data_IF_523507104721
#
_entry.id   IF_523507104721
#
_cell.length_a   1.000
_cell.length_b   1.000
_cell.length_c   1.000
_cell.angle_alpha   90.00
_cell.angle_beta   90.00
_cell.angle_gamma   90.00
#
_symmetry.space_group_name_H-M   'P 1'
#
loop_
_entity.id
_entity.type
_entity.pdbx_description
1 polymer ?
#
# COMPACT_ATOMS: atom_id res chain seq x y z
N UNK A 1 40.82 -21.64 -21.64
CA UNK A 1 40.30 -20.89 -20.31
C UNK A 1 39.16 -19.70 -20.30
N UNK A 2 38.27 -19.26 -20.09
CA UNK A 2 37.26 -18.32 -19.49
C UNK A 2 37.46 -17.62 -18.56
N UNK A 3 38.09 -16.75 -18.73
CA UNK A 3 38.26 -15.75 -17.31
C UNK A 3 36.21 -15.22 -17.16
N UNK A 4 36.07 -16.03 -16.36
CA UNK A 4 34.91 -15.64 -15.71
C UNK A 4 34.70 -14.11 -15.09
N UNK A 5 34.02 -13.37 -16.03
CA UNK A 5 34.15 -11.92 -14.82
C UNK A 5 33.04 -12.33 -13.58
N UNK A 6 33.88 -12.02 -12.80
CA UNK A 6 33.21 -11.86 -11.23
C UNK A 6 31.93 -10.93 -11.25
N UNK A 7 30.88 -11.29 -10.79
CA UNK A 7 29.58 -10.66 -10.70
C UNK A 7 29.86 -9.30 -9.68
N UNK A 8 29.50 -8.32 -10.47
CA UNK A 8 29.78 -7.20 -9.57
C UNK A 8 29.26 -7.52 -8.22
N UNK A 9 29.68 -7.32 -7.15
CA UNK A 9 28.96 -7.17 -5.95
C UNK A 9 28.22 -6.25 -5.59
N UNK A 10 27.25 -6.75 -4.80
CA UNK A 10 26.14 -6.06 -5.27
C UNK A 10 26.30 -4.57 -4.00
N UNK A 11 26.05 -3.39 -4.34
CA UNK A 11 26.10 -2.49 -3.27
C UNK A 11 25.38 -2.71 -1.93
N UNK A 12 26.54 -2.51 -0.69
CA UNK A 12 26.18 -3.12 0.11
C UNK A 12 24.47 -1.94 0.31
N UNK A 13 23.53 -2.76 1.25
CA UNK A 13 22.18 -1.85 1.50
C UNK A 13 22.50 -0.96 2.46
N UNK A 14 21.66 0.26 2.76
CA UNK A 14 22.54 1.69 3.57
C UNK A 14 21.04 0.85 4.73
N UNK A 15 21.56 1.61 6.13
CA UNK A 15 20.80 1.67 6.87
C UNK A 15 19.44 2.84 6.17
N UNK A 16 18.28 2.50 6.77
CA UNK A 16 17.10 3.39 6.39
C UNK A 16 16.38 4.10 7.32
N UNK A 17 16.37 2.99 8.80
CA UNK A 17 15.43 3.11 10.03
C UNK A 17 16.03 2.32 10.99
N UNK A 18 16.54 3.35 12.52
CA UNK A 18 16.84 2.25 13.48
C UNK A 18 16.26 2.74 14.85
N UNK A 19 15.85 1.68 15.56
CA UNK A 19 14.94 1.95 16.81
C UNK A 19 16.52 1.62 17.89
N UNK A 20 17.13 2.41 18.38
CA UNK A 20 18.11 2.11 19.37
C UNK A 20 18.13 1.39 20.76
N UNK A 21 16.65 1.78 21.19
CA UNK A 21 15.72 1.39 22.10
C UNK A 21 17.20 1.36 23.48
N UNK A 22 17.75 2.51 23.80
CA UNK A 22 18.62 2.88 25.32
C UNK A 22 17.96 3.39 25.72
N UNK A 23 16.59 4.22 25.62
CA UNK A 23 15.91 5.19 26.63
C UNK A 23 14.19 4.99 25.93
N UNK A 24 14.39 4.64 24.88
CA UNK A 24 13.00 5.02 24.64
C UNK A 24 12.89 3.85 23.30
N UNK A 25 11.70 3.50 22.62
CA UNK A 25 11.43 2.84 21.12
C UNK A 25 11.47 3.95 19.78
N UNK A 26 11.60 5.36 19.91
CA UNK A 26 11.73 6.38 19.24
C UNK A 26 12.43 5.92 17.98
N UNK A 27 12.65 5.51 16.75
CA UNK A 27 13.73 5.49 15.63
C UNK A 27 14.10 6.77 15.15
N UNK A 28 14.88 6.26 14.99
CA UNK A 28 15.93 7.49 14.02
C UNK A 28 16.56 7.28 12.68
N UNK A 29 15.93 8.35 11.74
CA UNK A 29 15.65 7.92 10.04
C UNK A 29 17.17 8.13 9.84
N UNK A 30 17.68 7.30 9.06
CA UNK A 30 19.49 7.52 8.43
C UNK A 30 18.98 7.64 6.81
N UNK A 31 17.94 8.02 5.85
CA UNK A 31 17.80 8.58 4.63
C UNK A 31 16.68 9.39 4.25
N UNK A 32 16.42 10.29 3.31
CA UNK A 32 14.85 10.35 2.94
C UNK A 32 14.19 9.74 2.76
N UNK A 33 12.93 10.15 2.73
CA UNK A 33 11.69 9.21 1.95
C UNK A 33 11.34 7.86 2.73
N UNK A 34 11.32 8.26 4.36
CA UNK A 34 11.02 7.75 5.27
C UNK A 34 9.91 8.16 6.70
N UNK A 35 9.16 7.86 7.11
CA UNK A 35 8.33 8.45 8.00
C UNK A 35 8.74 7.38 9.33
N UNK A 36 9.50 8.06 10.49
CA UNK A 36 10.05 7.42 11.37
C UNK A 36 8.65 6.96 12.24
N UNK A 37 8.87 5.78 12.94
CA UNK A 37 7.30 5.29 13.66
C UNK A 37 8.19 4.46 14.86
N UNK A 38 7.25 4.29 15.62
CA UNK A 38 7.53 3.56 16.95
C UNK A 38 6.81 2.09 17.09
N UNK A 39 7.37 1.44 17.37
CA UNK A 39 7.57 -0.34 17.48
C UNK A 39 6.15 -0.62 18.75
N UNK A 40 5.29 -1.47 18.62
CA UNK A 40 4.57 -1.79 19.45
C UNK A 40 4.28 -3.10 19.94
N UNK A 41 4.30 -2.92 21.44
CA UNK A 41 3.89 -4.56 21.98
C UNK A 41 2.70 -5.46 21.61
N UNK A 42 2.23 -6.47 21.39
CA UNK A 42 1.15 -7.33 21.63
C UNK A 42 1.52 -8.32 23.01
N UNK A 43 0.67 -8.18 24.37
CA UNK A 43 1.09 -9.46 25.25
C UNK A 43 2.47 -9.23 26.02
N UNK A 44 3.10 -8.41 24.94
CA UNK A 44 4.44 -7.97 25.86
C UNK A 44 4.36 -6.69 26.98
N UNK A 45 5.27 -6.69 27.85
CA UNK A 45 5.57 -5.40 28.56
C UNK A 45 6.79 -5.35 28.72
N UNK A 46 7.16 -3.64 28.72
CA UNK A 46 8.74 -3.50 29.36
C UNK A 46 8.92 -3.77 30.90
N UNK A 47 9.95 -4.19 31.22
CA UNK A 47 9.96 -4.56 32.50
C UNK A 47 10.01 -3.36 33.40
N UNK A 48 9.07 -3.63 34.63
CA UNK A 48 9.02 -2.42 35.93
C UNK A 48 10.25 -2.04 36.81
N UNK A 49 11.18 -2.96 36.38
CA UNK A 49 12.16 -3.01 37.27
C UNK A 49 12.64 -3.80 38.64
N UNK A 50 10.91 -4.72 38.66
CA UNK A 50 11.09 -4.69 40.15
C UNK A 50 11.30 -6.16 40.49
N UNK A 51 12.23 -6.79 39.61
CA UNK A 51 12.63 -8.40 39.37
C UNK A 51 13.18 -8.76 40.51
N UNK A 52 12.86 -9.93 41.10
CA UNK A 52 13.19 -10.36 42.53
C UNK A 52 14.66 -11.05 42.62
N UNK A 53 15.27 -10.64 41.73
CA UNK A 53 17.14 -11.22 41.77
C UNK A 53 18.07 -10.18 40.96
N UNK A 54 17.54 -9.09 41.13
CA UNK A 54 18.14 -7.82 40.81
C UNK A 54 17.31 -6.57 40.27
N UNK A 55 17.36 -5.44 40.16
CA UNK A 55 17.05 -4.25 38.93
C UNK A 55 17.43 -4.62 37.11
N UNK A 56 16.25 -5.04 36.78
CA UNK A 56 16.47 -4.65 34.96
C UNK A 56 15.78 -3.81 34.80
N UNK A 57 16.35 -2.48 34.61
CA UNK A 57 14.95 -1.26 33.83
C UNK A 57 14.83 -2.12 32.21
N UNK A 58 13.73 -1.07 32.25
CA UNK A 58 12.80 -1.24 31.26
C UNK A 58 13.58 -1.05 29.47
N UNK A 59 14.80 0.15 29.76
CA UNK A 59 15.59 0.31 28.84
C UNK A 59 17.10 0.32 29.68
N UNK A 60 17.86 0.23 28.97
CA UNK A 60 19.47 0.80 29.26
C UNK A 60 20.28 0.32 28.11
N UNK A 61 21.64 1.19 28.07
CA UNK A 61 22.91 1.30 26.99
C UNK A 61 23.26 -0.53 26.92
N UNK A 62 23.33 -1.03 28.29
CA UNK A 62 23.60 -2.31 28.49
C UNK A 62 22.76 -3.36 27.96
N UNK A 63 21.33 -3.31 28.28
CA UNK A 63 20.30 -4.56 27.05
C UNK A 63 19.73 -4.27 26.19
N UNK A 64 19.61 -2.38 25.75
CA UNK A 64 18.69 -1.93 25.47
C UNK A 64 17.55 -2.28 26.31
N UNK A 65 16.21 -2.72 25.46
CA UNK A 65 14.88 -2.49 25.57
C UNK A 65 15.04 -4.10 26.64
N UNK A 66 14.31 -4.16 27.62
CA UNK A 66 14.23 -5.32 28.44
C UNK A 66 12.58 -5.66 28.68
N UNK A 67 11.97 -6.83 28.25
CA UNK A 67 10.92 -7.63 28.49
C UNK A 67 10.52 -8.86 27.87
N UNK A 68 8.89 -8.82 28.62
CA UNK A 68 8.52 -10.15 28.79
C UNK A 68 6.75 -9.80 29.01
N UNK A 69 6.14 -11.49 28.98
CA UNK A 69 5.06 -11.23 29.05
C UNK A 69 4.22 -10.71 30.29
N UNK A 70 5.65 -10.50 31.82
CA UNK A 70 5.07 -9.95 32.92
C UNK A 70 6.11 -9.21 33.04
N UNK A 71 5.45 -7.80 33.75
CA UNK A 71 6.43 -6.66 33.93
C UNK A 71 7.75 -6.81 34.56
N UNK A 72 7.72 -8.14 35.64
CA UNK A 72 8.73 -8.53 36.74
C UNK A 72 9.60 -9.27 35.87
N UNK A 73 9.91 -9.30 34.63
CA UNK A 73 10.65 -10.56 33.60
C UNK A 73 10.20 -11.94 34.08
N UNK A 74 9.07 -12.11 33.43
CA UNK A 74 8.94 -14.15 33.45
C UNK A 74 7.10 -13.87 32.68
N UNK A 75 6.46 -15.11 33.00
CA UNK A 75 5.22 -15.24 32.50
C UNK A 75 4.99 -16.19 31.32
N UNK A 76 6.63 -16.60 30.93
CA UNK A 76 6.49 -17.42 29.48
C UNK A 76 5.86 -18.94 29.46
N UNK A 77 5.56 -19.43 30.55
CA UNK A 77 5.02 -20.74 30.30
C UNK A 77 3.27 -20.51 29.40
N UNK A 78 2.93 -21.85 28.84
CA UNK A 78 2.22 -22.19 27.70
C UNK A 78 1.29 -22.41 28.70
N UNK A 79 1.40 -23.21 30.18
CA UNK A 79 0.55 -23.13 30.88
C UNK A 79 0.14 -22.52 32.32
N UNK A 80 0.65 -21.14 31.90
CA UNK A 80 0.67 -20.16 33.53
C UNK A 80 -0.72 -19.82 33.18
N UNK A 81 -1.02 -18.82 34.21
CA UNK A 81 -2.45 -18.13 34.61
C UNK A 81 -1.66 -16.59 34.48
N UNK A 82 -1.78 -15.99 33.45
CA UNK A 82 -2.61 -15.93 32.11
C UNK A 82 -0.93 -16.95 31.33
N UNK A 83 -1.71 -17.22 30.30
CA UNK A 83 -0.95 -18.57 29.42
C UNK A 83 0.04 -17.22 28.54
N UNK A 84 1.27 -18.02 28.65
CA UNK A 84 2.71 -17.06 27.91
C UNK A 84 2.77 -17.95 26.44
N UNK A 85 3.86 -18.00 25.74
CA UNK A 85 4.23 -18.51 24.55
C UNK A 85 4.76 -19.71 24.73
N UNK A 86 5.71 -19.90 25.70
CA UNK A 86 6.39 -20.63 26.06
C UNK A 86 8.06 -21.01 25.22
N UNK A 87 8.36 -22.20 25.45
CA UNK A 87 9.76 -22.40 24.77
C UNK A 87 10.15 -21.66 23.37
N UNK A 88 8.55 -22.34 22.54
CA UNK A 88 8.46 -22.07 21.40
C UNK A 88 8.31 -20.80 20.91
N UNK A 89 8.07 -19.40 20.28
CA UNK A 89 7.63 -18.37 19.70
C UNK A 89 5.82 -18.61 19.88
N UNK A 90 5.35 -17.25 20.26
CA UNK A 90 3.47 -17.58 20.21
C UNK A 90 3.60 -16.61 19.03
N UNK A 91 2.31 -16.52 17.93
CA UNK A 91 2.06 -15.48 17.40
C UNK A 91 1.17 -14.20 17.62
N UNK A 92 0.58 -14.80 19.32
CA UNK A 92 0.03 -13.85 20.34
C UNK A 92 0.74 -12.80 20.88
N UNK A 93 2.07 -12.98 20.84
CA UNK A 93 3.32 -12.51 21.40
C UNK A 93 4.14 -11.76 20.83
N UNK A 94 4.00 -10.45 20.31
CA UNK A 94 5.26 -9.78 19.70
C UNK A 94 5.21 -8.23 19.88
N UNK A 95 6.91 -8.12 19.55
CA UNK A 95 6.74 -6.34 19.21
C UNK A 95 6.74 -6.15 17.36
N UNK A 96 6.13 -5.47 16.97
CA UNK A 96 6.27 -4.90 15.93
C UNK A 96 6.62 -3.87 15.54
N UNK A 97 7.26 -4.09 14.32
CA UNK A 97 8.22 -2.62 13.66
C UNK A 97 8.04 -2.33 12.72
N UNK A 98 7.50 -1.43 12.34
CA UNK A 98 6.88 -0.55 11.23
C UNK A 98 7.83 0.20 10.41
N UNK A 99 8.11 -0.06 8.96
CA UNK A 99 8.55 0.48 8.15
C UNK A 99 7.84 1.29 6.62
N UNK A 100 7.30 2.83 7.10
CA UNK A 100 6.51 3.53 6.58
C UNK A 100 7.43 4.36 5.47
N UNK A 101 7.07 4.05 4.43
CA UNK A 101 7.39 4.94 2.85
C UNK A 101 6.70 5.99 3.01
N UNK A 102 7.80 7.39 2.79
CA UNK A 102 7.03 8.72 2.78
C UNK A 102 6.37 8.90 1.57
N UNK A 103 5.11 9.82 1.54
CA UNK A 103 4.52 10.21 0.37
C UNK A 103 5.82 10.57 -0.82
N UNK A 104 5.74 9.73 -2.01
CA UNK A 104 6.57 10.57 -3.22
C UNK A 104 7.54 9.20 -3.27
N UNK A 105 8.25 8.54 -2.28
CA UNK A 105 9.20 7.42 -1.89
C UNK A 105 8.82 5.82 -2.24
N UNK A 106 9.59 5.47 -2.79
CA UNK A 106 9.09 3.71 -2.61
C UNK A 106 10.56 3.14 -2.01
N UNK A 107 10.13 1.68 -1.26
CA UNK A 107 11.18 1.59 -0.46
C UNK A 107 11.36 -0.22 -1.07
N UNK A 108 13.04 -0.24 -1.04
CA UNK A 108 13.36 -2.08 -0.97
C UNK A 108 14.24 -2.18 0.41
N UNK A 109 13.37 -2.97 0.86
CA UNK A 109 13.29 -3.28 2.55
C UNK A 109 14.39 -4.88 2.38
N UNK A 110 15.49 -5.19 2.56
CA UNK A 110 16.87 -5.98 1.97
C UNK A 110 16.55 -6.48 3.65
N UNK A 111 16.76 -5.96 4.55
CA UNK A 111 17.08 -6.88 5.85
C UNK A 111 16.75 -6.74 6.80
N UNK A 112 16.09 -6.77 8.24
CA UNK A 112 16.66 -6.32 9.63
C UNK A 112 18.03 -7.01 10.44
N UNK A 113 18.42 -6.12 10.80
CA UNK A 113 19.29 -6.07 11.73
C UNK A 113 19.30 -6.04 13.34
N UNK A 114 19.29 -6.92 13.97
CA UNK A 114 18.93 -7.04 15.40
C UNK A 114 19.96 -7.74 16.46
N UNK A 115 20.06 -7.11 17.82
CA UNK A 115 20.85 -7.54 19.01
C UNK A 115 20.03 -7.63 19.46
N UNK A 116 19.85 -8.90 20.05
CA UNK A 116 19.02 -9.82 21.15
C UNK A 116 19.82 -11.02 22.29
N UNK A 117 19.23 -11.15 23.29
CA UNK A 117 19.75 -12.25 24.20
C UNK A 117 18.24 -12.44 24.92
N UNK A 118 19.03 -13.14 25.85
CA UNK A 118 17.47 -13.51 27.06
C UNK A 118 18.68 -13.24 28.31
N UNK A 119 17.81 -13.21 28.87
CA UNK A 119 18.44 -13.28 30.32
C UNK A 119 17.99 -14.00 31.39
N UNK A 120 19.15 -14.43 31.99
CA UNK A 120 19.01 -15.46 32.93
C UNK A 120 18.60 -17.03 32.61
N UNK A 121 18.29 -17.30 30.94
CA UNK A 121 17.81 -18.61 30.58
C UNK A 121 18.56 -19.01 29.30
N UNK A 122 19.31 -20.02 29.09
CA UNK A 122 19.87 -20.69 27.83
C UNK A 122 18.61 -21.22 26.68
N UNK A 123 17.92 -21.30 26.64
CA UNK A 123 16.16 -21.40 25.44
C UNK A 123 15.74 -20.57 25.37
N UNK A 124 16.24 -19.66 24.40
CA UNK A 124 15.46 -18.30 24.13
C UNK A 124 15.25 -18.43 22.29
N UNK A 125 14.44 -18.45 21.90
CA UNK A 125 13.71 -18.35 20.35
C UNK A 125 13.25 -17.07 20.24
N UNK A 126 13.95 -16.72 18.72
CA UNK A 126 13.21 -15.62 17.84
C UNK A 126 12.61 -15.90 16.43
N UNK A 127 11.45 -15.93 16.65
CA UNK A 127 10.94 -15.92 14.97
C UNK A 127 10.69 -14.32 14.10
N UNK A 128 10.60 -14.52 13.34
CA UNK A 128 10.30 -12.97 12.41
C UNK A 128 9.47 -13.23 11.49
N UNK A 129 8.15 -13.13 11.35
CA UNK A 129 7.22 -12.52 10.06
C UNK A 129 7.42 -10.89 9.63
N UNK A 130 7.17 -11.06 8.43
CA UNK A 130 6.81 -9.36 7.43
C UNK A 130 5.63 -9.21 6.65
N UNK A 131 4.99 -8.63 6.71
CA UNK A 131 4.15 -8.57 5.76
C UNK A 131 3.83 -7.12 5.33
N UNK A 132 3.48 -6.53 3.71
CA UNK A 132 2.75 -5.40 3.54
C UNK A 132 1.61 -5.14 3.25
N UNK A 133 0.55 -6.27 3.68
CA UNK A 133 -1.26 -6.07 3.96
C UNK A 133 -1.61 -6.27 5.51
N UNK A 134 -0.95 -6.14 6.08
CA UNK A 134 -1.64 -6.09 7.45
C UNK A 134 -1.39 -7.77 8.41
N UNK A 135 -1.09 -8.49 7.75
CA UNK A 135 -0.87 -9.76 8.39
C UNK A 135 -1.98 -10.78 7.46
N UNK A 136 -2.16 -10.03 6.82
CA UNK A 136 -3.55 -10.85 5.52
C UNK A 136 -2.92 -12.40 5.18
N UNK A 137 -1.77 -11.45 4.34
CA UNK A 137 -0.61 -12.35 4.11
C UNK A 137 0.63 -12.38 4.88
N UNK A 138 0.90 -13.59 5.62
CA UNK A 138 2.22 -13.91 6.22
C UNK A 138 3.30 -14.57 5.21
N UNK A 139 4.46 -13.44 5.59
CA UNK A 139 5.70 -13.94 4.61
C UNK A 139 6.51 -14.16 6.18
N UNK A 140 7.58 -15.51 5.80
CA UNK A 140 8.54 -15.51 7.15
C UNK A 140 9.97 -15.36 6.31
N UNK A 141 10.75 -15.22 7.95
CA UNK A 141 12.34 -14.99 6.63
C UNK A 141 13.03 -16.33 6.95
N UNK A 142 13.29 -16.42 5.94
CA UNK A 142 14.06 -17.72 5.57
C UNK A 142 15.53 -17.63 5.25
N UNK A 143 16.02 -17.13 6.01
CA UNK A 143 17.78 -16.89 6.02
C UNK A 143 18.12 -15.31 6.52
N UNK A 144 19.55 -15.70 6.46
CA UNK A 144 20.31 -14.53 6.95
C UNK A 144 21.60 -14.62 7.43
N UNK A 145 22.45 -13.88 8.88
CA UNK A 145 23.49 -14.64 9.36
C UNK A 145 23.29 -14.25 10.63
N UNK A 146 23.54 -15.24 11.51
CA UNK A 146 22.78 -15.10 12.66
C UNK A 146 23.94 -15.23 13.61
N UNK A 147 24.43 -14.66 14.35
CA UNK A 147 25.80 -14.83 14.99
C UNK A 147 24.96 -14.39 16.64
N UNK A 148 24.74 -15.95 17.31
CA UNK A 148 24.79 -15.95 18.83
C UNK A 148 25.68 -16.38 19.42
N UNK A 149 26.86 -15.63 19.92
CA UNK A 149 27.71 -16.40 20.44
C UNK A 149 27.33 -17.07 21.78
N UNK A 150 28.45 -18.55 22.09
CA UNK A 150 27.69 -19.41 23.04
C UNK A 150 26.58 -20.37 22.84
N UNK A 151 26.06 -20.69 21.35
CA UNK A 151 25.13 -21.08 21.08
C UNK A 151 24.57 -21.58 19.51
N UNK A 152 24.35 -22.55 19.61
CA UNK A 152 24.04 -23.50 18.05
C UNK A 152 23.07 -22.96 17.29
N UNK A 153 23.35 -22.46 16.19
CA UNK A 153 21.92 -22.13 15.43
C UNK A 153 21.24 -23.23 14.64
N UNK A 154 19.73 -23.13 14.42
CA UNK A 154 18.85 -24.40 13.70
C UNK A 154 19.71 -24.52 12.52
N UNK A 155 19.81 -25.63 12.17
CA UNK A 155 19.83 -26.01 10.46
C UNK A 155 18.82 -26.09 9.95
N UNK A 156 19.50 -25.93 8.56
CA UNK A 156 18.25 -25.70 7.30
C UNK A 156 17.91 -24.15 7.23
N UNK A 157 16.85 -23.55 7.21
CA UNK A 157 16.04 -22.47 6.24
C UNK A 157 15.25 -21.93 8.13
N UNK A 158 16.02 -21.22 8.65
CA UNK A 158 15.54 -20.33 10.12
C UNK A 158 15.44 -18.81 10.26
N UNK A 159 15.29 -18.40 11.09
CA UNK A 159 14.78 -16.89 11.24
C UNK A 159 13.51 -16.86 11.23
N UNK A 160 12.54 -17.79 10.47
CA UNK A 160 11.10 -17.02 10.55
C UNK A 160 10.29 -17.66 11.96
N UNK A 161 8.61 -17.77 11.77
CA UNK A 161 8.15 -18.13 12.88
C UNK A 161 8.35 -19.89 13.13
N UNK A 162 8.23 -20.15 12.13
CA UNK A 162 8.15 -21.87 11.89
C UNK A 162 9.62 -22.61 12.30
N UNK A 163 10.58 -21.96 12.19
CA UNK A 163 11.76 -22.66 12.56
C UNK A 163 12.79 -21.28 13.13
N UNK A 164 12.48 -20.44 14.87
CA UNK A 164 13.29 -19.85 15.04
C UNK A 164 14.54 -19.34 15.04
N UNK A 165 15.37 -18.71 15.05
CA UNK A 165 16.77 -18.48 15.82
C UNK A 165 16.80 -18.77 17.26
N UNK A 166 18.13 -19.67 17.46
CA UNK A 166 18.32 -19.47 19.13
C UNK A 166 19.15 -18.38 19.39
N UNK A 167 18.28 -17.87 20.49
CA UNK A 167 18.91 -16.59 21.62
C UNK A 167 19.72 -16.93 22.37
N UNK A 168 20.76 -16.24 23.04
CA UNK A 168 21.89 -16.64 23.57
C UNK A 168 21.75 -16.06 25.43
N UNK A 169 22.11 -17.19 26.31
CA UNK A 169 21.97 -16.13 27.63
C UNK A 169 22.87 -15.46 27.70
N UNK A 170 22.06 -14.02 27.89
CA UNK A 170 23.24 -12.68 28.43
C UNK A 170 22.43 -12.04 30.08
N UNK A 171 23.11 -12.42 30.75
CA UNK A 171 23.20 -11.54 31.75
C UNK A 171 23.38 -9.87 31.93
N UNK A 172 24.48 -9.74 31.62
CA UNK A 172 25.37 -8.14 31.22
C UNK A 172 24.36 -7.80 29.66
N UNK A 173 23.74 -8.25 29.74
CA UNK A 173 23.21 -7.33 28.20
C UNK A 173 23.69 -8.11 27.02
N UNK A 174 22.80 -8.53 25.48
CA UNK A 174 23.48 -8.44 24.56
C UNK A 174 25.03 -7.65 23.80
N UNK A 175 25.76 -7.80 23.44
CA UNK A 175 26.78 -7.79 22.98
C UNK A 175 26.76 -7.18 21.28
N UNK A 176 27.11 -6.17 20.59
CA UNK A 176 26.96 -5.69 19.14
C UNK A 176 28.15 -6.89 18.85
N UNK A 177 27.63 -7.48 17.53
CA UNK A 177 28.57 -8.46 16.66
C UNK A 177 28.29 -9.81 16.88
N UNK A 178 28.17 -10.31 18.71
CA UNK A 178 28.54 -11.31 19.29
C UNK A 178 26.63 -11.71 19.22
N UNK A 179 25.74 -10.84 19.35
CA UNK A 179 24.47 -11.13 19.79
C UNK A 179 23.63 -10.70 18.35
N UNK A 180 24.35 -10.23 17.18
CA UNK A 180 23.40 -9.63 16.10
C UNK A 180 23.15 -10.67 15.39
N UNK A 181 22.06 -10.40 15.42
CA UNK A 181 21.05 -11.46 13.87
C UNK A 181 20.80 -10.14 12.58
N UNK A 182 21.09 -10.63 11.88
CA UNK A 182 21.02 -10.44 10.17
C UNK A 182 20.15 -11.27 9.23
N UNK A 183 18.55 -10.80 9.83
CA UNK A 183 17.31 -11.35 9.06
C UNK A 183 17.67 -10.74 7.37
N UNK A 184 17.44 -11.74 6.79
CA UNK A 184 17.21 -11.39 5.08
C UNK A 184 15.43 -12.01 4.89
N UNK A 185 14.85 -10.46 4.45
CA UNK A 185 13.46 -10.23 4.28
C UNK A 185 13.29 -10.53 2.64
N UNK A 186 12.73 -11.06 2.81
CA UNK A 186 12.50 -12.05 0.76
C UNK A 186 14.17 -12.36 -0.22
N UNK A 187 14.57 -12.99 1.14
CA UNK A 187 16.02 -13.12 0.39
C UNK A 187 16.94 -11.82 -0.61
N UNK A 188 17.38 -12.14 -1.50
CA UNK A 188 18.65 -11.30 -2.56
C UNK A 188 17.49 -10.25 -3.55
N UNK A 189 15.95 -10.34 -2.81
CA UNK A 189 15.24 -9.45 -3.98
C UNK A 189 14.69 -8.64 -3.18
N UNK A 190 14.79 -8.29 -1.09
CA UNK A 190 14.09 -7.75 -0.83
C UNK A 190 12.87 -7.35 -0.85
N UNK A 191 11.81 -6.49 -0.06
CA UNK A 191 10.30 -6.65 0.14
C UNK A 191 10.52 -4.78 -0.77
N UNK A 192 9.64 -4.61 -1.22
CA UNK A 192 9.18 -3.41 -1.71
C UNK A 192 8.06 -2.58 -1.27
N UNK A 193 8.44 -1.68 -0.87
CA UNK A 193 6.89 -1.12 -0.48
C UNK A 193 7.12 -0.09 -1.49
N UNK A 194 5.10 -0.25 -1.53
CA UNK A 194 4.81 1.55 -2.01
C UNK A 194 4.56 2.78 -1.69
N UNK A 195 4.94 3.55 -2.35
CA UNK A 195 4.85 4.75 -1.74
C UNK A 195 3.17 5.12 -0.54
N UNK A 196 3.49 5.93 0.25
CA UNK A 196 2.39 6.01 1.18
C UNK A 196 2.09 4.71 2.29
N UNK A 197 2.85 3.38 1.60
CA UNK A 197 2.49 1.84 2.02
C UNK A 197 3.59 1.25 3.67
N UNK A 198 2.97 0.82 4.07
CA UNK A 198 4.15 0.11 5.02
C UNK A 198 4.28 -1.47 5.21
N UNK A 199 5.76 -1.82 5.57
CA UNK A 199 6.13 -2.86 6.04
C UNK A 199 6.35 -3.10 7.38
N UNK A 200 5.17 -4.16 7.88
CA UNK A 200 4.85 -4.44 9.13
C UNK A 200 6.01 -5.69 9.42
N UNK A 201 6.84 -5.75 10.65
CA UNK A 201 7.49 -6.86 10.95
C UNK A 201 7.60 -7.35 12.35
N UNK A 202 6.96 -8.53 12.51
CA UNK A 202 6.85 -8.77 14.02
C UNK A 202 7.90 -10.05 14.58
N UNK A 203 8.51 -9.39 15.74
CA UNK A 203 9.33 -10.22 16.29
C UNK A 203 8.64 -10.97 17.28
N UNK A 204 9.05 -12.13 17.60
CA UNK A 204 8.22 -12.99 18.43
C UNK A 204 9.20 -14.04 19.12
N UNK A 205 8.82 -13.91 20.43
CA UNK A 205 10.10 -14.84 21.47
C UNK A 205 9.00 -15.38 22.09
N UNK A 206 10.13 -16.24 22.68
CA UNK A 206 9.79 -18.06 23.13
C UNK A 206 10.78 -17.88 24.03
N UNK A 207 10.87 -18.23 25.44
CA UNK A 207 11.64 -18.77 26.58
C UNK A 207 11.18 -20.00 27.44
N UNK A 208 12.49 -20.78 27.84
CA UNK A 208 12.13 -22.15 28.20
C UNK A 208 12.22 -21.88 29.77
N UNK A 209 12.05 -20.96 30.29
CA UNK A 209 11.45 -21.11 31.49
C UNK A 209 10.74 -19.64 31.67
N UNK A 210 9.97 -19.79 33.09
CA UNK A 210 8.85 -18.69 33.44
C UNK A 210 9.66 -17.58 34.77
N UNK A 211 11.43 -18.71 35.64
CA UNK A 211 11.36 -17.93 36.87
C UNK A 211 11.53 -16.55 36.62
N UNK A 212 11.94 -15.15 37.27
CA UNK A 212 11.99 -14.24 37.69
C UNK A 212 13.72 -14.38 37.72
N UNK A 213 14.34 -13.23 37.02
CA UNK A 213 13.76 -12.42 35.71
C UNK A 213 13.95 -13.11 34.74
N UNK A 214 13.77 -13.76 33.84
CA UNK A 214 13.44 -14.09 32.36
C UNK A 214 12.75 -13.05 31.59
N UNK A 215 13.95 -12.48 30.37
CA UNK A 215 13.41 -11.60 30.00
C UNK A 215 13.69 -11.45 28.91
N UNK A 216 13.39 -10.70 27.87
CA UNK A 216 13.99 -11.02 26.52
C UNK A 216 14.65 -9.61 26.65
N UNK A 217 16.01 -9.58 25.86
CA UNK A 217 16.57 -8.40 25.51
C UNK A 217 16.39 -7.79 24.22
N UNK A 218 16.42 -6.69 23.59
CA UNK A 218 16.52 -6.25 22.30
C UNK A 218 17.49 -4.69 22.66
N UNK A 219 18.48 -4.79 21.79
CA UNK A 219 19.75 -3.93 22.19
C UNK A 219 19.78 -2.77 20.75
N UNK A 220 19.33 -3.44 19.84
CA UNK A 220 18.55 -2.74 18.61
C UNK A 220 18.26 -3.12 17.43
N UNK A 221 17.58 -2.11 16.79
CA UNK A 221 16.73 -2.60 15.46
C UNK A 221 17.33 -1.93 14.63
N UNK A 222 17.99 -1.94 13.05
CA UNK A 222 17.80 -0.97 12.02
C UNK A 222 17.15 -2.28 10.62
N UNK A 223 16.25 -1.15 10.23
CA UNK A 223 15.65 -2.04 8.59
C UNK A 223 16.58 -1.06 7.56
N UNK A 224 16.82 -2.04 7.06
CA UNK A 224 18.35 -1.91 5.60
C UNK A 224 17.42 -2.19 4.53
N UNK A 225 17.90 -1.28 3.37
CA UNK A 225 17.07 -1.08 2.33
C UNK A 225 17.75 -0.17 1.51
N UNK A 226 17.19 0.07 0.48
CA UNK A 226 17.27 1.82 -0.47
C UNK A 226 15.82 2.73 -0.40
N UNK A 227 15.95 3.51 -0.34
CA UNK A 227 15.00 4.45 -0.92
C UNK A 227 15.39 5.05 -1.70
N UNK A 228 13.83 5.08 -3.04
CA UNK A 228 14.13 5.99 -4.21
C UNK A 228 12.97 6.54 -4.08
N UNK A 229 12.95 7.91 -5.12
CA UNK A 229 11.74 8.57 -5.19
C UNK A 229 10.49 7.87 -6.30
N UNK A 230 9.38 7.53 -5.50
CA UNK A 230 8.96 7.37 -6.72
C UNK A 230 8.04 8.03 -7.81
N UNK A 231 8.00 7.62 -8.47
CA UNK A 231 7.53 8.37 -9.95
C UNK A 231 5.79 8.45 -9.75
N UNK A 232 5.61 9.09 -10.22
CA UNK A 232 4.51 9.74 -10.40
C UNK A 232 3.92 10.12 -11.46
N UNK A 233 3.38 9.66 -12.66
CA UNK A 233 2.80 10.29 -13.80
C UNK A 233 1.36 10.96 -13.99
N UNK A 234 1.03 11.28 -13.12
CA UNK A 234 -0.35 12.12 -13.06
C UNK A 234 -0.27 13.15 -13.65
N UNK A 235 -1.06 13.23 -14.45
CA UNK A 235 -1.44 14.57 -15.09
C UNK A 235 -2.89 14.44 -15.28
N UNK A 236 -3.64 15.64 -15.70
CA UNK A 236 -4.99 15.73 -16.40
C UNK A 236 -5.60 17.00 -17.10
N UNK A 237 -6.59 16.82 -17.98
CA UNK A 237 -7.10 18.00 -18.70
C UNK A 237 -7.95 18.37 -17.95
N UNK A 238 -8.45 19.41 -17.93
CA UNK A 238 -9.76 20.55 -16.95
C UNK A 238 -10.94 19.40 -17.32
N UNK A 239 -11.12 18.67 -18.59
CA UNK A 239 -12.26 17.80 -19.30
C UNK A 239 -11.88 16.60 -19.82
N UNK A 240 -12.51 16.07 -19.90
CA UNK A 240 -12.63 14.62 -20.85
C UNK A 240 -13.50 14.89 -22.17
N UNK A 241 -14.00 15.42 -22.57
CA UNK A 241 -14.71 15.95 -23.47
C UNK A 241 -14.73 17.56 -24.25
N UNK A 242 -14.33 17.76 -25.82
CA UNK A 242 -13.78 18.89 -25.96
C UNK A 242 -14.74 18.96 -27.67
N UNK A 243 -15.42 20.09 -27.99
CA UNK A 243 -15.48 20.88 -29.52
C UNK A 243 -14.00 20.80 -30.54
N UNK A 244 -14.00 20.18 -31.46
CA UNK A 244 -13.02 20.40 -32.04
C UNK A 244 -12.76 22.17 -32.43
N UNK A 245 -14.03 22.83 -32.74
CA UNK A 245 -13.65 24.51 -32.31
C UNK A 245 -13.58 25.03 -31.10
N UNK A 246 -13.38 24.40 -30.00
CA UNK A 246 -13.14 24.77 -28.98
C UNK A 246 -11.53 25.29 -28.72
N UNK A 247 -11.13 26.02 -27.90
CA UNK A 247 -9.88 25.99 -27.74
C UNK A 247 -8.84 25.04 -27.32
N UNK A 248 -7.70 24.80 -27.57
CA UNK A 248 -6.75 24.07 -27.62
C UNK A 248 -6.24 23.86 -25.91
N UNK A 249 -6.68 22.69 -25.29
CA UNK A 249 -6.50 22.24 -23.99
C UNK A 249 -5.19 22.08 -23.40
N UNK A 250 -4.43 22.24 -22.47
CA UNK A 250 -3.35 22.04 -21.55
C UNK A 250 -3.52 21.05 -20.55
N UNK A 251 -2.93 20.13 -20.69
CA UNK A 251 -3.05 19.63 -19.13
C UNK A 251 -2.42 19.97 -18.21
N UNK A 252 -2.71 19.54 -16.83
CA UNK A 252 -1.90 19.96 -15.51
C UNK A 252 -1.23 18.91 -15.48
N UNK A 253 0.01 18.98 -15.22
CA UNK A 253 1.14 17.44 -14.41
C UNK A 253 1.10 18.18 -13.09
N UNK A 254 0.44 16.99 -12.46
CA UNK A 254 0.94 17.10 -10.86
C UNK A 254 1.53 16.01 -10.13
N UNK A 255 2.16 15.19 -10.66
CA UNK A 255 2.99 14.23 -10.82
C UNK A 255 4.50 14.81 -10.78
N UNK A 256 5.64 13.83 -11.37
CA UNK A 256 6.87 13.96 -11.81
C UNK A 256 6.82 15.01 -13.34
N UNK A 257 7.53 16.24 -13.26
CA UNK A 257 7.71 16.81 -14.40
C UNK A 257 8.72 16.62 -15.83
N UNK A 258 9.52 16.54 -16.38
CA UNK A 258 10.11 16.87 -17.60
C UNK A 258 9.45 15.51 -18.44
N UNK A 259 8.77 14.91 -18.28
CA UNK A 259 8.18 13.64 -19.38
C UNK A 259 7.30 14.02 -20.63
N UNK A 260 7.16 12.92 -21.13
CA UNK A 260 6.98 12.98 -23.03
C UNK A 260 4.93 13.23 -23.25
N UNK A 261 4.74 13.70 -23.69
CA UNK A 261 2.98 12.75 -24.29
C UNK A 261 2.80 12.11 -25.61
N UNK A 262 1.80 11.61 -25.45
CA UNK A 262 1.60 10.89 -26.85
C UNK A 262 -0.07 10.55 -26.79
N UNK A 263 -0.63 10.20 -27.78
CA UNK A 263 -1.73 10.06 -28.20
C UNK A 263 -2.18 8.88 -29.39
N UNK A 264 -3.04 7.87 -29.49
CA UNK A 264 -3.67 7.10 -30.50
C UNK A 264 -3.50 7.85 -31.63
N UNK A 265 -3.88 7.61 -32.69
CA UNK A 265 -3.67 8.35 -34.34
C UNK A 265 -5.11 9.24 -34.40
N UNK A 266 -4.81 10.34 -34.79
CA UNK A 266 -5.92 10.94 -35.08
C UNK A 266 -6.41 12.19 -34.06
N UNK A 267 -5.26 12.15 -33.09
CA UNK A 267 -5.37 13.66 -32.18
C UNK A 267 -3.76 13.81 -32.31
N UNK A 268 -3.95 15.19 -32.59
CA UNK A 268 -2.43 16.18 -32.81
C UNK A 268 -2.17 16.89 -31.56
N UNK A 269 -1.37 16.38 -30.65
CA UNK A 269 -1.04 16.42 -29.55
C UNK A 269 0.58 17.25 -29.56
N UNK A 270 1.13 18.01 -28.58
CA UNK A 270 2.59 18.71 -28.30
C UNK A 270 2.97 17.25 -27.57
N UNK A 271 3.97 16.71 -27.95
CA UNK A 271 4.87 15.64 -27.01
C UNK A 271 5.43 16.63 -25.96
N UNK A 272 5.80 17.57 -25.90
CA UNK A 272 6.52 18.59 -24.82
C UNK A 272 5.49 19.24 -23.75
N UNK A 273 4.45 19.98 -24.06
CA UNK A 273 3.58 20.48 -23.79
C UNK A 273 2.36 19.50 -23.12
N UNK A 274 2.24 18.75 -24.04
CA UNK A 274 0.81 17.93 -23.74
C UNK A 274 -0.69 19.12 -24.36
N UNK A 275 0.21 19.86 -25.23
CA UNK A 275 -1.45 20.24 -25.56
C UNK A 275 -2.07 19.93 -26.71
N UNK A 276 -3.63 19.70 -26.91
CA UNK A 276 -3.65 19.15 -27.59
C UNK A 276 -4.49 20.15 -29.05
N UNK A 277 -3.68 20.01 -30.04
CA UNK A 277 -4.54 21.21 -31.78
C UNK A 277 -6.11 20.00 -31.71
N UNK A 278 -7.12 20.37 -31.22
CA UNK A 278 -8.41 20.31 -31.41
C UNK A 278 -8.58 20.52 -33.35
N UNK A 279 -8.45 21.70 -33.50
CA UNK A 279 -8.41 22.03 -34.98
C UNK A 279 -7.79 21.11 -35.91
N UNK A 280 -6.64 20.96 -35.45
CA UNK A 280 -5.77 19.71 -36.25
C UNK A 280 -6.06 17.90 -36.07
N UNK A 281 -7.35 17.52 -34.75
CA UNK A 281 -7.09 16.54 -34.55
C UNK A 281 -8.56 16.48 -35.28
N UNK A 282 -8.95 14.85 -35.77
CA UNK A 282 -10.12 14.25 -36.14
C UNK A 282 -11.74 14.58 -34.81
N UNK A 283 -12.54 13.85 -35.17
CA UNK A 283 -13.61 13.47 -34.24
C UNK A 283 -13.50 12.80 -33.71
N UNK A 284 -13.42 11.82 -32.30
CA UNK A 284 -13.07 10.32 -31.60
C UNK A 284 -12.96 10.46 -30.69
N UNK A 285 -12.77 9.28 -29.92
CA UNK A 285 -12.12 8.74 -28.63
C UNK A 285 -10.81 8.55 -28.75
N UNK A 286 -9.94 9.10 -27.98
CA UNK A 286 -8.32 9.23 -28.11
C UNK A 286 -7.70 8.81 -26.49
N UNK A 287 -6.62 7.74 -26.34
CA UNK A 287 -5.83 7.48 -25.50
C UNK A 287 -4.84 8.50 -25.44
N UNK A 288 -5.06 9.46 -24.51
CA UNK A 288 -3.14 10.55 -23.96
C UNK A 288 -2.19 9.65 -23.23
N UNK A 289 -1.43 9.19 -23.19
CA UNK A 289 -0.54 8.98 -22.35
C UNK A 289 0.94 9.78 -21.99
N UNK A 290 0.91 10.49 -20.71
CA UNK A 290 2.54 10.86 -20.81
C UNK A 290 3.03 9.74 -19.72
N UNK A 291 4.45 10.07 -19.95
CA UNK A 291 5.62 8.86 -19.70
C UNK A 291 6.61 9.94 -19.15
N UNK A 292 6.58 10.22 -17.93
CA UNK A 292 8.05 10.34 -16.86
C UNK A 292 8.75 9.92 -17.24
N UNK A 293 9.14 8.38 -17.15
CA UNK A 293 9.91 7.38 -17.40
C UNK A 293 9.56 6.33 -17.75
N UNK A 294 10.43 5.11 -18.56
CA UNK A 294 10.18 4.52 -18.77
C UNK A 294 9.11 2.82 -18.28
N UNK A 295 9.19 3.68 -16.71
CA UNK A 295 8.50 2.61 -15.89
C UNK A 295 7.02 3.79 -15.13
N UNK A 296 7.31 5.11 -15.38
CA UNK A 296 6.12 5.39 -14.92
C UNK A 296 5.12 6.32 -15.91
N UNK A 297 4.50 6.01 -16.64
CA UNK A 297 3.02 6.86 -17.04
C UNK A 297 2.10 6.36 -16.95
N UNK A 298 1.13 7.36 -17.19
CA UNK A 298 -0.92 7.31 -16.90
C UNK A 298 -0.98 7.39 -18.27
N UNK A 299 -2.59 7.55 -18.11
CA UNK A 299 -3.20 7.63 -19.58
C UNK A 299 -4.65 8.50 -18.63
N UNK A 300 -5.32 8.89 -20.07
CA UNK A 300 -6.53 9.64 -19.86
C UNK A 300 -7.24 9.54 -21.07
N UNK A 301 -8.80 9.17 -21.53
CA UNK A 301 -9.26 9.12 -22.43
C UNK A 301 -10.16 10.69 -22.43
N UNK A 302 -9.59 11.00 -23.88
CA UNK A 302 -10.26 12.43 -24.47
C UNK A 302 -11.28 12.33 -25.68
N UNK A 303 -12.51 12.56 -25.64
CA UNK A 303 -13.40 13.00 -26.92
C UNK A 303 -13.54 14.05 -27.46
N UNK A 304 -13.32 13.96 -28.33
CA UNK A 304 -13.50 14.77 -29.41
C UNK A 304 -14.68 15.38 -30.20
N UNK A 305 -15.60 15.72 -30.32
CA UNK A 305 -16.94 15.82 -30.86
C UNK A 305 -16.57 17.27 -32.33
N UNK A 306 -16.99 16.32 -33.54
CA UNK A 306 -17.65 17.40 -34.47
C UNK A 306 -17.89 18.43 -33.70
N UNK A 307 -18.27 19.77 -34.27
CA UNK A 307 -19.43 20.55 -33.66
C UNK A 307 -20.85 20.57 -34.98
N UNK A 308 -21.45 20.98 -34.34
CA UNK A 308 -22.85 20.72 -35.45
C UNK A 308 -23.24 21.81 -36.08
N UNK A 309 -22.94 20.96 -37.56
CA UNK A 309 -23.26 22.22 -38.30
C UNK A 309 -24.25 22.61 -38.85
N UNK A 310 -25.20 23.78 -38.29
CA UNK A 310 -26.17 24.27 -38.89
C UNK A 310 -25.62 24.82 -39.96
N UNK A 311 -26.79 23.66 -41.18
CA UNK A 311 -26.62 23.99 -42.95
C UNK A 311 -28.04 24.57 -42.84
N UNK A 312 -28.06 25.63 -43.25
CA UNK A 312 -29.31 26.57 -43.81
C UNK A 312 -29.58 26.13 -44.77
N UNK A 313 -30.53 25.64 -45.63
CA UNK A 313 -30.92 25.72 -47.00
C UNK A 313 -32.14 26.60 -47.73
N UNK A 314 -31.87 27.49 -48.83
CA UNK A 314 -32.54 28.31 -49.02
C UNK A 314 -33.34 27.42 -50.68
N UNK A 315 -34.55 27.10 -50.05
CA UNK A 315 -35.16 26.25 -51.54
C UNK A 315 -35.57 27.12 -52.78
N UNK A 316 -35.26 28.57 -52.66
CA UNK A 316 -35.55 29.07 -53.87
C UNK A 316 -34.09 30.36 -54.05
N UNK A 317 -34.14 30.87 -55.57
CA UNK A 317 -33.26 31.54 -55.82
C UNK A 317 -33.23 33.24 -55.54
N UNK A 318 -34.39 33.24 -55.25
CA UNK A 318 -35.13 34.39 -55.02
C UNK A 318 -36.08 34.81 -54.35
N UNK A 319 -36.31 35.74 -53.35
CA UNK A 319 -37.01 36.34 -52.31
C UNK A 319 -37.72 37.77 -52.42
N UNK A 320 -38.80 37.66 -52.69
CA UNK A 320 -39.66 39.27 -52.54
C UNK A 320 -38.96 39.90 -50.99
N UNK A 321 -38.78 41.52 -51.18
CA UNK A 321 -38.16 42.26 -50.44
C UNK A 321 -39.26 42.63 -49.04
N UNK A 322 -40.20 41.62 -49.32
CA UNK A 322 -41.31 42.06 -47.63
C UNK A 322 -41.77 40.48 -47.31
N UNK A 323 -41.11 39.47 -47.50
CA UNK A 323 -41.49 38.01 -47.42
C UNK A 323 -40.72 37.61 -45.97
N UNK A 324 -41.17 37.68 -44.85
CA UNK A 324 -40.79 36.97 -43.62
C UNK A 324 -41.07 35.72 -44.08
N UNK A 325 -40.12 34.83 -45.00
CA UNK A 325 -39.44 33.39 -44.56
C UNK A 325 -39.14 32.82 -43.24
N UNK A 326 -40.20 32.22 -42.40
CA UNK A 326 -40.00 31.24 -41.19
C UNK A 326 -38.75 29.98 -41.89
N UNK A 327 -37.84 29.93 -41.36
CA UNK A 327 -36.38 28.64 -41.54
C UNK A 327 -37.87 27.33 -40.99
N UNK A 328 -37.80 26.54 -41.17
CA UNK A 328 -37.94 25.09 -40.55
C UNK A 328 -36.39 24.48 -40.11
N UNK A 329 -36.07 24.80 -38.64
CA UNK A 329 -35.22 24.25 -38.77
C UNK A 329 -36.19 22.40 -37.94
N UNK A 330 -35.41 21.56 -38.67
CA UNK A 330 -35.58 20.15 -38.16
C UNK A 330 -34.87 20.00 -37.53
N UNK A 331 -35.22 20.00 -36.12
CA UNK A 331 -34.34 19.25 -34.94
C UNK A 331 -35.46 17.49 -34.89
N UNK A 332 -34.37 16.37 -35.97
CA UNK A 332 -34.22 15.52 -35.37
C UNK A 332 -33.85 15.19 -33.91
N UNK A 333 -34.83 14.57 -32.83
CA UNK A 333 -34.54 13.65 -31.82
C UNK A 333 -33.99 12.13 -32.22
N UNK A 334 -33.23 11.73 -31.50
CA UNK A 334 -32.58 10.47 -31.88
C UNK A 334 -33.91 9.53 -31.74
N UNK A 335 -33.88 8.08 -32.37
CA UNK A 335 -35.45 7.37 -32.30
C UNK A 335 -35.11 6.71 -31.19
N UNK A 336 -36.07 6.81 -30.42
CA UNK A 336 -36.30 5.49 -29.18
C UNK A 336 -37.52 4.52 -29.61
N UNK A 337 -37.07 3.10 -30.11
CA UNK A 337 -37.88 2.07 -30.48
C UNK A 337 -38.82 1.97 -29.43
N UNK A 338 -39.88 1.97 -29.63
CA UNK A 338 -40.95 1.27 -28.28
C UNK A 338 -41.86 0.59 -29.58
N UNK A 339 -41.70 -0.87 -28.72
CA UNK A 339 -42.27 -2.02 -29.49
C UNK A 339 -43.94 -2.02 -29.19
N UNK A 340 -44.95 -1.61 -29.69
CA UNK A 340 -46.31 -2.35 -29.41
C UNK A 340 -46.42 -2.83 -30.53
N UNK A 341 -47.01 -4.15 -29.87
CA UNK A 341 -47.40 -5.23 -30.26
C UNK A 341 -49.26 -5.24 -30.49
N UNK A 342 -49.71 -5.14 -31.69
CA UNK A 342 -51.42 -5.03 -31.82
C UNK A 342 -51.48 -6.47 -31.74
N UNK A 343 -53.01 -6.35 -31.16
CA UNK A 343 -53.79 -7.53 -30.90
C UNK A 343 -54.93 -7.19 -32.07
N UNK A 344 -55.83 -8.20 -33.16
CA UNK A 344 -56.83 -7.87 -33.75
C UNK A 344 -58.24 -8.05 -33.65
N UNK A 345 -58.73 -7.30 -33.72
CA UNK A 345 -60.65 -7.04 -33.41
C UNK A 345 -61.79 -8.00 -32.82
N UNK A 346 -62.40 -8.14 -32.51
CA UNK A 346 -64.20 -8.17 -31.77
C UNK A 346 -64.75 -9.05 -32.81
N UNK A 347 -65.56 -9.94 -32.00
CA UNK A 347 -66.84 -10.40 -32.23
C UNK A 347 -67.45 -10.31 -30.92
N UNK A 348 -68.96 -10.48 -30.49
CA UNK A 348 -69.95 -10.45 -29.13
C UNK A 348 -70.40 -11.52 -28.52
N UNK A 349 -71.15 -10.97 -27.70
CA UNK A 349 -72.79 -11.97 -27.55
C UNK A 349 -72.42 -12.60 -25.91
N UNK A 350 -73.21 -11.51 -24.73
CA UNK A 350 -74.35 -12.05 -23.65
C UNK A 350 -73.77 -12.66 -22.60
N UNK A 351 -74.39 -12.59 -21.32
CA UNK A 351 -74.21 -11.16 -19.60
C UNK A 351 -73.72 -11.83 -19.03
N UNK A 352 -73.80 -10.93 -18.05
CA UNK A 352 -74.12 -10.63 -16.50
C UNK A 352 -74.03 -11.67 -15.29
N UNK A 353 -73.70 -11.78 -13.93
CA UNK A 353 -73.98 -10.66 -13.54
C UNK A 353 -72.19 -10.25 -12.37
N UNK A 354 -72.61 -8.64 -11.63
CA UNK A 354 -72.62 -8.40 -10.29
C UNK A 354 -71.60 -8.82 -9.48
N UNK A 355 -70.58 -8.10 -9.28
CA UNK A 355 -70.31 -7.76 -7.73
C UNK A 355 -69.15 -6.19 -8.20
N UNK A 356 -70.08 -4.68 -7.04
CA UNK A 356 -69.79 -4.02 -6.21
C UNK A 356 -68.34 -3.91 -5.35
N UNK A 357 -67.68 -2.85 -5.35
CA UNK A 357 -67.59 -2.29 -4.61
C UNK A 357 -66.36 -0.63 -5.04
N UNK A 358 -67.27 -0.02 -3.70
CA UNK A 358 -67.45 1.65 -4.32
C UNK A 358 -66.03 1.72 -3.38
N UNK A 359 -65.25 2.47 -4.11
CA UNK A 359 -63.95 3.74 -2.67
C UNK A 359 -64.25 5.12 -3.40
N UNK A 360 -64.94 5.97 -2.62
CA UNK A 360 -65.14 7.05 -2.68
C UNK A 360 -63.56 8.15 -3.00
N UNK A 361 -63.99 9.22 -3.92
CA UNK A 361 -63.05 10.05 -3.50
C UNK A 361 -63.28 11.17 -2.34
N UNK A 362 -62.37 12.13 -2.17
CA UNK A 362 -62.94 13.47 -2.34
C UNK A 362 -61.51 14.43 -2.35
N UNK A 363 -61.99 15.83 -2.76
CA UNK A 363 -61.48 16.85 -3.69
C UNK A 363 -61.01 17.94 -3.17
N UNK A 364 -59.91 18.19 -4.00
CA UNK A 364 -59.30 19.74 -4.24
C UNK A 364 -59.39 20.66 -3.14
N UNK A 365 -57.86 21.46 -2.88
CA UNK A 365 -57.52 22.82 -3.60
C UNK A 365 -58.14 24.34 -2.24
N UNK A 366 -57.02 24.42 -1.65
CA UNK A 366 -56.42 26.01 -1.18
C UNK A 366 -58.02 26.91 -0.51
N UNK A 367 -56.99 27.64 -0.18
CA UNK A 367 -55.94 29.33 -0.48
C UNK A 367 -54.55 28.79 0.27
#
# INVERSE_FOLDING_TARGET
MSLGFSAKSQAQSTVLEQWPLLADNVATVAVTGITPTTPTFTSLVLSDNSAASGTIPGYSAARGQAFAPLSTGGGWSSTGTPPGPGTNPSRSFYEEFTVLAASGYSLRVDSLILTSAINNSAAGHLGVSYSTDGFTTINEVSGGNFTASGVTQPTGTTGGFPNPVTLPNQTAGPTVNANTFRLALNGATGVTVASGKTLSIRLYYGVGSSGTPRQAQLKSVSAKGASTVACNAAFAYASSSFCQSGANPTPTITGTTGGTFSSTSGLTIDPATGTINLTGSTAGTYTVTYTASSTCSSTQTITITSGSSASFSYGASSYCTSSTATARQCWQPAPVQVLFRLRPPASPWTPLPVLLRRATRPPARIP
#
